data_IF_083469719506
#
_entry.id   IF_083469719506
#
_cell.length_a   1.000
_cell.length_b   1.000
_cell.length_c   1.000
_cell.angle_alpha   90.00
_cell.angle_beta   90.00
_cell.angle_gamma   90.00
#
_symmetry.space_group_name_H-M   'P 1'
#
loop_
_entity.id
_entity.type
_entity.pdbx_description
1 polymer ?
#
# COMPACT_ATOMS: atom_id res chain seq x y z
N UNK A 1 -33.04 25.81 35.78
CA UNK A 1 -31.99 24.19 35.58
C UNK A 1 -32.55 24.01 34.13
N UNK A 2 -31.29 24.52 33.31
CA UNK A 2 -31.32 24.11 32.12
C UNK A 2 -29.93 23.65 32.21
N UNK A 3 -29.71 22.59 31.82
CA UNK A 3 -28.38 21.51 32.10
C UNK A 3 -27.63 21.38 30.55
N UNK A 4 -26.86 22.63 30.14
CA UNK A 4 -25.77 22.56 29.02
C UNK A 4 -25.54 21.25 28.49
N UNK A 5 -25.46 21.01 27.22
CA UNK A 5 -24.80 19.60 26.72
C UNK A 5 -23.49 20.12 26.67
N UNK A 6 -22.76 20.24 27.47
CA UNK A 6 -21.05 20.70 27.22
C UNK A 6 -20.66 19.63 26.40
N UNK A 7 -20.91 19.06 24.66
CA UNK A 7 -19.89 17.81 24.22
C UNK A 7 -18.26 18.09 24.32
N UNK A 8 -17.79 17.25 25.31
CA UNK A 8 -16.46 17.56 25.18
C UNK A 8 -15.68 17.21 24.44
N UNK A 9 -15.03 18.40 23.89
CA UNK A 9 -14.18 17.97 22.30
C UNK A 9 -12.72 17.43 23.04
N UNK A 10 -12.99 16.20 22.21
CA UNK A 10 -11.78 15.66 22.62
C UNK A 10 -10.62 15.64 22.05
N UNK A 11 -9.45 15.87 22.61
CA UNK A 11 -8.09 16.12 21.83
C UNK A 11 -7.98 15.61 20.81
N UNK A 12 -7.39 16.33 19.58
CA UNK A 12 -6.77 15.71 18.64
C UNK A 12 -5.91 14.57 18.40
N UNK A 13 -5.00 14.01 19.18
CA UNK A 13 -4.41 13.81 19.82
C UNK A 13 -4.86 12.27 20.60
N UNK A 14 -6.25 11.97 21.28
CA UNK A 14 -7.24 10.80 21.00
C UNK A 14 -8.20 10.93 20.04
N UNK A 15 -7.99 11.61 18.96
CA UNK A 15 -9.46 11.18 18.09
C UNK A 15 -8.68 10.68 17.03
N UNK A 16 -7.31 10.50 16.75
CA UNK A 16 -6.54 10.21 15.43
C UNK A 16 -6.20 8.54 16.35
N UNK A 17 -5.80 8.44 17.89
CA UNK A 17 -5.31 6.95 17.95
C UNK A 17 -5.79 6.20 18.27
N UNK A 18 -7.81 6.77 18.54
CA UNK A 18 -8.99 5.43 18.29
C UNK A 18 -8.24 4.78 16.66
N UNK A 19 -7.95 5.57 15.62
CA UNK A 19 -7.49 5.44 14.48
C UNK A 19 -6.15 4.44 14.02
N UNK A 20 -5.40 4.35 14.95
CA UNK A 20 -4.02 3.93 15.32
C UNK A 20 -3.33 4.99 14.63
N UNK A 21 -3.70 6.26 14.31
CA UNK A 21 -2.77 7.21 13.54
C UNK A 21 -1.83 8.19 14.69
N UNK A 22 -0.36 8.02 13.97
CA UNK A 22 0.62 8.95 14.22
C UNK A 22 0.42 10.44 14.28
N UNK A 23 0.55 11.07 14.84
CA UNK A 23 0.67 12.82 14.86
C UNK A 23 1.90 12.88 13.91
N UNK A 24 2.68 12.84 13.64
CA UNK A 24 4.36 12.63 12.81
C UNK A 24 4.13 12.11 11.59
N UNK A 25 3.32 10.71 11.80
CA UNK A 25 3.72 9.47 10.19
C UNK A 25 2.05 9.57 9.91
N UNK A 26 0.61 9.45 10.34
CA UNK A 26 -0.09 9.23 9.84
C UNK A 26 -0.20 8.08 9.71
N UNK A 27 -0.65 7.72 8.65
CA UNK A 27 -0.98 5.90 8.36
C UNK A 27 0.45 4.64 8.59
N UNK A 28 1.29 5.51 8.38
CA UNK A 28 2.55 5.24 8.91
C UNK A 28 3.32 4.41 10.28
N UNK A 29 3.26 2.91 10.62
CA UNK A 29 3.82 2.53 11.21
C UNK A 29 4.99 3.40 11.85
N UNK A 30 4.60 4.00 12.88
CA UNK A 30 6.10 4.73 13.61
C UNK A 30 6.81 3.86 14.42
N UNK A 31 8.58 3.73 14.16
CA UNK A 31 9.75 3.48 14.26
C UNK A 31 8.98 1.92 14.36
N UNK A 32 8.74 1.54 12.70
CA UNK A 32 8.91 -0.66 13.49
C UNK A 32 9.70 -1.11 14.17
N UNK A 33 9.25 -2.18 14.54
CA UNK A 33 10.28 -3.05 15.10
C UNK A 33 11.20 -3.55 14.04
N UNK A 34 12.20 -3.62 13.74
CA UNK A 34 13.41 -4.25 13.01
C UNK A 34 13.82 -5.79 14.04
N UNK A 35 13.34 -6.63 13.70
CA UNK A 35 14.20 -7.94 14.18
C UNK A 35 15.85 -7.91 14.13
N UNK A 36 16.28 -8.86 14.32
CA UNK A 36 17.80 -8.91 15.07
C UNK A 36 18.85 -8.49 13.15
N UNK A 37 18.31 -8.34 12.87
CA UNK A 37 18.62 -7.69 11.10
C UNK A 37 19.40 -8.71 10.26
N UNK A 38 19.10 -8.59 8.84
CA UNK A 38 19.37 -8.90 7.79
C UNK A 38 18.59 -10.05 7.72
N UNK A 39 17.30 -10.06 7.35
CA UNK A 39 16.52 -11.08 7.07
C UNK A 39 16.53 -10.85 5.47
N UNK A 40 17.29 -10.69 4.79
CA UNK A 40 17.07 -11.32 3.28
C UNK A 40 16.55 -12.58 3.14
N UNK A 41 15.15 -12.32 2.38
CA UNK A 41 15.02 -13.32 2.33
C UNK A 41 15.54 -14.76 1.25
N UNK A 42 16.03 -15.78 1.21
CA UNK A 42 16.54 -16.43 1.35
C UNK A 42 15.96 -16.50 -0.58
N UNK A 43 15.99 -16.11 -1.78
CA UNK A 43 15.11 -16.66 -3.02
C UNK A 43 16.08 -17.63 -3.34
N UNK A 44 15.81 -18.95 -3.00
CA UNK A 44 16.45 -20.15 -2.88
C UNK A 44 16.25 -21.13 -2.23
N UNK A 45 14.94 -21.74 -1.69
CA UNK A 45 15.08 -22.76 -0.62
C UNK A 45 14.80 -23.82 -1.38
N UNK A 46 14.21 -23.88 -2.71
CA UNK A 46 13.97 -25.47 -3.40
C UNK A 46 15.75 -26.17 -3.60
N UNK A 47 16.04 -26.96 -2.87
CA UNK A 47 16.96 -27.59 -3.20
C UNK A 47 15.87 -28.60 -4.43
N UNK A 48 16.88 -28.76 -5.69
CA UNK A 48 16.57 -30.03 -7.06
C UNK A 48 16.96 -30.96 -6.30
N UNK A 49 16.14 -32.08 -5.75
CA UNK A 49 16.46 -33.32 -5.61
C UNK A 49 15.85 -34.15 -7.07
N UNK A 50 16.97 -34.55 -7.62
CA UNK A 50 16.08 -35.46 -8.56
C UNK A 50 15.15 -36.65 -8.02
N UNK A 51 14.18 -36.91 -8.81
CA UNK A 51 13.17 -37.72 -8.82
C UNK A 51 12.16 -37.52 -7.88
N UNK A 52 11.08 -36.80 -8.20
CA UNK A 52 9.43 -37.01 -7.76
C UNK A 52 8.91 -37.05 -6.67
N UNK A 53 9.60 -36.54 -5.58
CA UNK A 53 8.73 -36.20 -4.21
C UNK A 53 8.79 -34.74 -4.05
N UNK A 54 7.77 -33.83 -3.75
CA UNK A 54 7.46 -32.72 -2.94
C UNK A 54 8.13 -32.47 -1.72
N UNK A 55 9.47 -31.73 -2.15
CA UNK A 55 10.46 -31.46 -0.91
C UNK A 55 9.93 -30.89 0.07
N UNK A 56 9.99 -31.24 1.16
CA UNK A 56 9.77 -30.35 2.40
C UNK A 56 10.56 -29.21 2.47
N UNK A 57 9.85 -28.14 2.17
CA UNK A 57 10.31 -26.71 2.49
C UNK A 57 10.43 -26.73 4.55
N UNK A 58 11.72 -26.38 5.24
CA UNK A 58 11.98 -26.47 6.21
C UNK A 58 11.33 -24.77 6.77
N UNK A 59 10.38 -24.84 7.26
CA UNK A 59 9.88 -24.03 7.90
C UNK A 59 9.57 -24.10 9.16
N UNK A 60 10.19 -24.28 10.23
CA UNK A 60 10.23 -24.58 11.82
C UNK A 60 8.43 -24.08 12.05
N UNK A 61 7.80 -24.80 12.55
CA UNK A 61 6.35 -24.35 13.17
C UNK A 61 6.65 -23.45 14.03
N UNK A 62 6.15 -22.33 13.69
CA UNK A 62 6.06 -21.17 14.08
C UNK A 62 5.30 -20.89 14.99
N UNK A 63 5.29 -20.82 16.31
CA UNK A 63 3.98 -19.76 17.25
C UNK A 63 3.71 -18.79 17.54
N UNK A 64 2.47 -18.02 16.99
CA UNK A 64 2.19 -16.50 17.20
C UNK A 64 2.22 -16.42 19.14
N UNK A 65 2.11 -17.35 20.34
CA UNK A 65 1.74 -17.49 21.26
C UNK A 65 2.66 -16.39 21.67
N UNK A 66 4.12 -16.24 21.01
CA UNK A 66 5.20 -15.35 21.54
C UNK A 66 4.83 -13.71 21.74
N UNK A 67 4.30 -12.98 20.25
CA UNK A 67 3.54 -11.96 19.56
C UNK A 67 3.03 -11.10 20.73
N UNK A 68 3.49 -10.06 21.33
CA UNK A 68 2.74 -10.00 22.53
C UNK A 68 2.86 -8.61 21.69
N UNK A 69 1.53 -7.67 21.27
CA UNK A 69 1.42 -6.47 20.65
C UNK A 69 1.27 -6.51 19.43
N UNK A 70 1.10 -5.05 18.86
CA UNK A 70 1.09 -4.45 18.05
C UNK A 70 1.97 -4.63 16.52
N UNK A 71 3.20 -4.24 17.25
CA UNK A 71 4.72 -4.10 16.52
C UNK A 71 4.77 -5.17 16.20
N UNK A 72 4.81 -6.05 16.95
CA UNK A 72 5.54 -7.38 16.93
C UNK A 72 4.65 -8.21 15.72
N UNK A 73 3.21 -8.24 15.68
CA UNK A 73 2.42 -8.67 14.94
C UNK A 73 2.55 -8.19 13.17
N UNK A 74 2.72 -6.44 13.30
CA UNK A 74 3.10 -6.31 12.04
C UNK A 74 4.70 -6.46 11.86
N UNK A 75 5.44 -7.08 12.19
CA UNK A 75 6.96 -7.10 11.98
C UNK A 75 6.72 -9.09 11.26
N UNK A 76 5.88 -9.38 11.92
CA UNK A 76 5.71 -10.95 12.33
C UNK A 76 5.19 -11.05 10.72
N UNK A 77 3.80 -10.18 10.40
CA UNK A 77 3.30 -10.63 9.53
C UNK A 77 3.64 -10.41 8.03
N UNK A 78 4.74 -8.64 8.14
CA UNK A 78 5.72 -8.36 7.05
C UNK A 78 6.61 -9.32 6.55
N UNK A 79 7.37 -10.34 7.63
CA UNK A 79 8.51 -11.83 7.25
C UNK A 79 7.38 -12.48 6.69
N UNK A 80 6.56 -13.28 7.32
CA UNK A 80 5.39 -14.23 6.62
C UNK A 80 5.48 -14.06 5.41
N UNK A 81 4.73 -12.72 5.05
CA UNK A 81 4.48 -12.46 3.76
C UNK A 81 5.16 -12.17 2.80
N UNK A 82 6.46 -11.79 3.35
CA UNK A 82 8.07 -12.13 2.23
C UNK A 82 8.25 -13.22 2.26
N UNK A 83 8.34 -13.89 3.08
CA UNK A 83 8.57 -15.22 2.95
C UNK A 83 7.88 -16.17 2.07
N UNK A 84 6.09 -15.79 2.09
CA UNK A 84 5.37 -16.06 1.08
C UNK A 84 5.67 -15.98 -0.24
N UNK A 85 5.83 -14.38 -0.46
CA UNK A 85 5.91 -14.15 -1.86
C UNK A 85 7.35 -14.32 -2.60
N UNK A 86 8.38 -14.73 -1.50
CA UNK A 86 9.77 -15.48 -1.88
C UNK A 86 9.52 -16.95 -2.35
N UNK A 87 8.87 -17.60 -1.70
CA UNK A 87 8.55 -19.09 -1.64
C UNK A 87 6.88 -19.41 -3.18
N UNK A 88 6.34 -18.68 -3.55
CA UNK A 88 5.18 -18.88 -4.17
C UNK A 88 5.85 -18.59 -5.68
N UNK A 89 7.05 -17.20 -5.50
CA UNK A 89 7.44 -16.84 -6.92
C UNK A 89 9.08 -16.82 -7.26
N UNK A 90 9.65 -17.61 -6.57
CA UNK A 90 10.42 -18.22 -6.76
C UNK A 90 10.66 -18.73 -8.20
N UNK A 91 10.90 -19.74 -8.99
CA UNK A 91 10.79 -20.12 -10.76
C UNK A 91 9.69 -19.50 -11.98
N UNK A 92 9.34 -18.20 -10.88
CA UNK A 92 8.02 -17.09 -11.80
C UNK A 92 6.80 -17.90 -11.94
N UNK A 93 6.35 -17.70 -12.90
CA UNK A 93 4.67 -18.11 -13.14
C UNK A 93 4.77 -19.48 -13.95
N UNK A 94 6.36 -20.07 -14.55
CA UNK A 94 6.27 -21.45 -15.12
C UNK A 94 6.23 -22.25 -13.73
N UNK A 95 6.21 -21.87 -12.72
CA UNK A 95 7.05 -23.48 -11.42
C UNK A 95 6.23 -22.44 -10.00
N UNK A 96 4.93 -22.58 -10.87
CA UNK A 96 4.05 -21.71 -9.27
C UNK A 96 3.43 -22.79 -8.73
N UNK A 97 3.74 -22.66 -6.84
CA UNK A 97 3.49 -23.18 -6.14
C UNK A 97 1.97 -23.02 -5.79
N UNK A 98 1.12 -24.15 -5.43
CA UNK A 98 -0.56 -23.70 -5.45
C UNK A 98 -0.81 -24.05 -3.92
N UNK A 99 -0.14 -24.72 -2.96
CA UNK A 99 -0.10 -24.64 -1.77
C UNK A 99 0.71 -24.24 -1.03
N UNK A 100 0.56 -23.26 0.17
CA UNK A 100 2.20 -23.20 0.89
C UNK A 100 2.25 -24.38 2.20
N UNK A 101 3.30 -24.51 2.16
CA UNK A 101 4.34 -25.31 3.54
C UNK A 101 3.45 -24.76 4.35
N UNK A 102 2.84 -25.13 5.35
CA UNK A 102 1.71 -25.16 6.05
C UNK A 102 2.52 -24.58 7.36
N UNK A 103 2.17 -23.55 7.54
CA UNK A 103 2.35 -22.68 9.52
C UNK A 103 1.20 -21.92 9.59
N UNK A 104 1.05 -22.82 10.74
CA UNK A 104 -0.18 -21.65 11.57
C UNK A 104 0.13 -20.82 12.26
N UNK A 105 0.76 -19.88 12.13
CA UNK A 105 1.40 -18.62 12.21
C UNK A 105 1.21 -17.79 11.87
N UNK A 106 1.46 -18.36 9.92
CA UNK A 106 0.17 -17.31 8.83
C UNK A 106 -0.78 -17.22 9.16
N UNK A 107 -1.68 -18.50 9.70
CA UNK A 107 -3.30 -18.48 10.13
C UNK A 107 -3.51 -17.68 11.47
N UNK A 108 -2.97 -17.30 12.21
CA UNK A 108 -2.92 -16.60 13.64
C UNK A 108 -2.38 -15.27 13.60
N UNK A 109 -1.43 -14.81 12.62
CA UNK A 109 -1.20 -13.95 12.81
C UNK A 109 -1.97 -12.68 11.71
N UNK A 110 -3.23 -12.95 10.75
CA UNK A 110 -3.39 -12.29 9.63
C UNK A 110 -5.23 -12.53 11.04
N UNK A 111 -5.91 -12.92 11.59
CA UNK A 111 -6.67 -12.97 12.36
C UNK A 111 -6.62 -11.96 13.31
N UNK A 112 -6.04 -11.37 14.17
CA UNK A 112 -5.84 -10.39 15.27
C UNK A 112 -5.81 -9.45 14.18
N UNK A 113 -4.88 -8.64 13.34
CA UNK A 113 -4.64 -7.86 12.54
C UNK A 113 -5.51 -7.47 11.84
N UNK A 114 -6.42 -8.65 10.87
CA UNK A 114 -7.44 -7.99 10.20
C UNK A 114 -7.44 -8.21 9.06
N UNK A 115 -5.89 -8.29 8.64
CA UNK A 115 -4.80 -8.71 7.43
C UNK A 115 -5.44 -9.20 6.53
N UNK A 116 -5.60 -9.51 5.04
CA UNK A 116 -5.38 -10.43 4.56
C UNK A 116 -3.73 -11.76 4.17
N UNK A 117 -3.70 -12.68 4.57
CA UNK A 117 -2.27 -13.12 4.67
C UNK A 117 -1.46 -13.13 3.16
N UNK A 118 -1.48 -11.98 2.11
CA UNK A 118 -0.85 -11.49 1.20
C UNK A 118 0.19 -10.38 1.63
N UNK A 119 1.05 -10.11 0.88
CA UNK A 119 1.80 -8.89 1.06
C UNK A 119 0.96 -7.78 0.92
N UNK A 120 0.88 -6.60 1.31
CA UNK A 120 -0.09 -5.59 1.16
C UNK A 120 0.50 -4.54 0.93
N UNK A 121 0.18 -3.21 0.83
CA UNK A 121 0.51 -1.95 1.31
C UNK A 121 1.13 -1.65 2.32
N UNK A 122 -0.05 -1.99 3.39
CA UNK A 122 0.39 -2.19 4.96
C UNK A 122 1.76 -2.26 5.50
N UNK A 123 1.91 -3.48 4.80
CA UNK A 123 3.24 -4.30 4.87
C UNK A 123 4.39 -3.33 4.47
N UNK A 124 4.43 -3.86 2.97
CA UNK A 124 5.19 -3.40 2.03
C UNK A 124 5.83 -1.92 2.27
N UNK A 125 4.68 -0.96 2.63
CA UNK A 125 5.30 0.82 3.30
C UNK A 125 5.24 0.68 4.37
N UNK A 126 4.24 0.86 4.74
CA UNK A 126 3.75 1.42 6.49
C UNK A 126 4.53 0.99 7.17
N UNK A 127 4.86 -0.57 7.09
CA UNK A 127 5.29 -0.87 8.55
C UNK A 127 6.65 -1.49 7.78
N UNK A 128 7.42 -1.30 6.55
CA UNK A 128 8.64 -2.23 5.91
C UNK A 128 9.98 -0.51 5.83
N UNK A 129 9.84 0.08 7.15
CA UNK A 129 11.08 1.01 7.03
C UNK A 129 11.44 1.59 8.19
N UNK A 130 13.13 1.68 8.26
CA UNK A 130 13.49 2.33 9.61
C UNK A 130 14.88 3.18 9.28
N UNK A 131 15.00 4.04 10.20
CA UNK A 131 15.89 4.99 10.18
C UNK A 131 17.51 4.56 10.31
N UNK A 132 18.29 5.08 9.43
CA UNK A 132 20.00 4.38 9.41
C UNK A 132 20.30 4.64 10.61
N UNK A 133 20.37 5.99 11.06
CA UNK A 133 20.61 6.78 12.16
C UNK A 133 19.61 7.57 12.69
N UNK A 134 19.36 6.91 13.90
CA UNK A 134 18.49 7.53 14.70
C UNK A 134 17.95 8.74 15.07
N UNK A 135 19.51 9.40 14.93
CA UNK A 135 20.24 11.07 15.59
C UNK A 135 20.43 11.63 14.64
N UNK A 136 20.30 11.47 12.98
CA UNK A 136 20.88 11.34 11.87
C UNK A 136 19.74 12.30 11.72
N UNK A 137 20.22 13.62 10.94
CA UNK A 137 19.19 14.92 10.08
C UNK A 137 18.14 13.87 8.99
N UNK A 138 17.10 14.44 9.11
CA UNK A 138 15.76 14.01 8.52
C UNK A 138 16.26 14.67 6.58
N UNK A 139 17.01 14.96 6.28
CA UNK A 139 17.17 16.03 5.61
C UNK A 139 18.42 15.53 4.65
N UNK A 140 18.46 15.38 3.48
CA UNK A 140 17.14 14.56 2.92
C UNK A 140 16.29 13.48 3.20
N UNK A 141 15.49 13.59 3.45
CA UNK A 141 14.65 12.58 3.88
C UNK A 141 15.22 10.60 3.45
N UNK A 142 15.39 10.44 1.99
CA UNK A 142 15.89 9.84 1.16
C UNK A 142 16.81 8.70 1.73
N UNK A 143 18.18 9.67 2.28
CA UNK A 143 19.40 9.26 2.61
C UNK A 143 19.50 8.15 4.44
N UNK A 144 18.50 8.58 4.77
CA UNK A 144 18.33 8.46 6.37
C UNK A 144 17.25 7.28 6.21
N UNK A 145 17.21 6.72 5.12
CA UNK A 145 15.71 5.76 5.32
C UNK A 145 15.81 4.24 4.45
N UNK A 146 15.60 3.39 5.34
CA UNK A 146 15.92 2.34 4.65
C UNK A 146 15.03 0.98 4.91
N UNK A 147 14.04 0.16 4.11
CA UNK A 147 13.32 -0.85 4.08
C UNK A 147 14.41 -1.65 5.44
N UNK A 148 13.30 -2.11 5.78
CA UNK A 148 13.23 -3.46 6.87
C UNK A 148 13.89 -4.79 6.06
N UNK A 149 12.82 -5.22 5.01
CA UNK A 149 13.14 -6.20 4.15
C UNK A 149 13.39 -5.64 2.98
N UNK A 150 14.34 -5.96 2.23
CA UNK A 150 14.31 -5.75 1.02
C UNK A 150 14.28 -7.14 -0.02
N UNK A 151 13.62 -6.77 -1.15
CA UNK A 151 13.44 -8.48 -2.13
C UNK A 151 14.26 -8.18 -3.51
N UNK A 152 14.54 -8.80 -4.24
CA UNK A 152 15.69 -8.85 -5.26
C UNK A 152 15.41 -7.44 -6.17
N UNK A 153 16.19 -7.09 -6.64
CA UNK A 153 15.89 -5.63 -7.30
C UNK A 153 16.29 -4.37 -7.31
N UNK A 154 17.10 -4.44 -6.43
CA UNK A 154 18.02 -3.53 -5.72
C UNK A 154 17.70 -1.87 -5.33
N UNK A 155 18.55 -0.96 -5.86
CA UNK A 155 18.22 0.43 -5.80
C UNK A 155 17.36 0.68 -6.04
N UNK A 156 16.40 0.42 -7.47
CA UNK A 156 14.86 0.75 -7.73
C UNK A 156 13.73 0.00 -6.95
N UNK A 157 14.20 -1.04 -6.67
CA UNK A 157 13.14 -1.02 -5.65
C UNK A 157 13.02 -0.92 -4.27
N UNK A 158 14.23 -0.55 -3.92
CA UNK A 158 14.08 0.41 -2.78
C UNK A 158 13.85 2.08 -2.97
N UNK A 159 14.11 2.35 -4.31
CA UNK A 159 13.65 3.74 -4.61
C UNK A 159 12.28 3.55 -4.23
N UNK A 160 11.26 2.59 -5.14
CA UNK A 160 9.80 2.67 -4.96
C UNK A 160 9.27 2.84 -3.69
N UNK A 161 9.81 1.92 -2.68
CA UNK A 161 9.37 1.46 -1.40
C UNK A 161 9.47 3.31 -0.50
N UNK A 162 10.84 3.93 -0.80
CA UNK A 162 10.73 5.03 -0.40
C UNK A 162 10.10 6.32 -0.81
N UNK A 163 9.85 6.01 -2.11
CA UNK A 163 9.50 7.13 -2.60
C UNK A 163 7.83 6.80 -2.65
N UNK A 164 7.28 5.75 -2.20
CA UNK A 164 5.86 5.51 -2.08
C UNK A 164 5.36 5.76 -0.31
N UNK A 165 6.56 5.57 0.40
CA UNK A 165 6.23 5.95 1.77
C UNK A 165 6.42 7.53 2.26
N UNK A 166 7.18 7.87 1.07
CA UNK A 166 7.12 9.83 1.38
C UNK A 166 5.90 10.21 0.85
N UNK A 167 5.17 10.43 -0.16
CA UNK A 167 4.06 10.47 -0.37
C UNK A 167 3.15 10.38 0.83
N UNK A 168 3.18 8.77 1.17
CA UNK A 168 2.50 8.75 2.58
C UNK A 168 2.57 9.83 4.05
N UNK A 169 3.78 9.94 3.84
CA UNK A 169 4.24 11.16 4.71
C UNK A 169 3.83 12.73 4.76
N UNK A 170 3.90 12.96 3.63
CA UNK A 170 3.20 14.20 2.96
C UNK A 170 2.23 14.32 3.21
N UNK A 171 1.45 13.31 2.95
CA UNK A 171 -0.45 13.48 3.46
C UNK A 171 -0.64 13.76 4.68
N UNK A 172 0.29 13.42 5.69
CA UNK A 172 0.20 13.86 7.24
C UNK A 172 -0.36 15.08 7.48
N UNK A 173 -0.07 16.12 6.85
CA UNK A 173 -0.72 17.69 7.60
C UNK A 173 -2.10 17.55 7.14
N UNK A 174 -2.60 16.79 5.51
CA UNK A 174 -3.73 17.17 5.32
C UNK A 174 -4.63 16.37 6.05
N UNK A 175 -3.98 15.01 6.90
CA UNK A 175 -5.25 14.39 7.18
C UNK A 175 -5.32 14.81 9.05
N UNK A 176 -4.62 16.10 9.18
CA UNK A 176 -4.46 16.23 10.62
C UNK A 176 -5.76 17.77 10.59
N UNK A 177 -6.31 18.20 9.74
CA UNK A 177 -6.68 19.60 9.40
C UNK A 177 -7.94 18.95 9.10
N UNK A 178 -8.77 18.03 9.47
CA UNK A 178 -9.77 18.05 9.52
C UNK A 178 -10.57 18.28 10.73
N UNK A 179 -10.37 18.92 11.60
CA UNK A 179 -11.07 19.51 12.75
C UNK A 179 -10.33 21.16 13.16
N UNK A 180 -9.72 21.77 12.51
CA UNK A 180 -9.01 23.13 13.05
C UNK A 180 -8.79 24.23 11.72
N UNK A 181 -9.63 25.36 12.03
CA UNK A 181 -9.09 26.30 11.11
C UNK A 181 -7.64 26.39 10.99
N UNK A 182 -7.23 27.11 9.95
CA UNK A 182 -5.42 27.24 9.72
C UNK A 182 -4.96 28.17 10.49
N UNK A 183 -4.08 28.10 11.56
CA UNK A 183 -3.52 29.07 11.75
C UNK A 183 -1.88 29.08 11.51
N UNK A 184 -1.98 28.34 10.49
CA UNK A 184 -0.58 27.64 10.06
C UNK A 184 -0.39 28.00 8.09
N UNK A 185 0.82 28.79 8.08
CA UNK A 185 0.40 29.14 6.71
C UNK A 185 0.75 28.02 6.01
N UNK A 186 0.32 28.09 4.83
CA UNK A 186 0.04 27.12 3.80
C UNK A 186 1.98 27.15 3.31
N UNK A 187 2.79 25.69 3.21
CA UNK A 187 4.00 25.84 2.95
C UNK A 187 3.99 25.77 1.28
N UNK A 188 4.49 26.96 0.91
CA UNK A 188 4.80 27.04 -0.47
C UNK A 188 5.17 25.86 -0.76
N UNK A 189 4.72 26.20 -2.51
CA UNK A 189 4.84 24.84 -3.20
C UNK A 189 6.10 24.58 -3.32
N UNK A 190 7.02 23.56 -2.44
CA UNK A 190 8.34 23.54 -3.03
C UNK A 190 8.10 22.28 -3.92
N UNK A 191 8.95 22.64 -4.82
CA UNK A 191 8.97 21.61 -6.26
C UNK A 191 9.06 20.08 -5.71
N UNK A 192 7.91 19.16 -6.36
CA UNK A 192 7.80 17.85 -6.35
C UNK A 192 9.61 16.97 -5.94
N UNK A 193 9.26 16.00 -4.10
CA UNK A 193 10.54 15.47 -4.30
C UNK A 193 10.99 14.88 -5.62
N UNK A 194 12.32 15.38 -6.17
CA UNK A 194 12.89 14.85 -7.16
C UNK A 194 12.11 13.49 -7.46
N UNK A 195 11.82 13.36 -8.61
CA UNK A 195 11.41 11.66 -9.01
C UNK A 195 12.37 11.21 -9.95
N UNK A 196 13.68 11.84 -9.82
CA UNK A 196 14.80 11.41 -10.47
C UNK A 196 15.64 10.30 -10.10
N UNK A 197 14.99 9.99 -8.56
CA UNK A 197 15.49 8.67 -7.85
C UNK A 197 14.64 7.79 -8.14
N UNK A 198 14.24 7.70 -9.08
CA UNK A 198 13.42 6.42 -9.88
C UNK A 198 13.77 6.10 -10.99
N UNK A 199 14.87 5.94 -10.84
CA UNK A 199 15.37 5.06 -12.51
C UNK A 199 15.15 3.67 -12.72
N UNK A 200 14.12 3.26 -13.54
CA UNK A 200 13.64 2.29 -13.65
C UNK A 200 14.04 1.27 -14.48
N UNK A 201 15.51 0.77 -13.41
CA UNK A 201 16.43 -0.24 -13.88
C UNK A 201 15.51 -1.45 -13.92
N UNK A 202 14.72 -2.14 -13.34
CA UNK A 202 14.60 -3.57 -13.46
C UNK A 202 12.62 -3.58 -13.65
N UNK A 203 12.05 -4.22 -13.77
CA UNK A 203 10.50 -4.50 -13.78
C UNK A 203 9.85 -5.11 -12.40
N UNK A 204 9.21 -5.03 -12.20
CA UNK A 204 8.65 -5.05 -10.18
C UNK A 204 8.55 -6.63 -10.62
N UNK A 205 9.65 -7.43 -9.47
CA UNK A 205 9.62 -8.37 -9.38
C UNK A 205 8.26 -9.55 -9.62
N UNK A 206 8.16 -10.62 -9.48
CA UNK A 206 7.23 -11.19 -9.44
C UNK A 206 6.37 -11.86 -8.08
N UNK A 207 7.11 -11.58 -6.94
CA UNK A 207 7.15 -11.23 -5.80
C UNK A 207 5.18 -10.12 -5.21
N UNK A 208 4.83 -9.31 -6.59
CA UNK A 208 3.48 -8.54 -6.52
C UNK A 208 2.87 -9.20 -7.07
N UNK A 209 2.55 -10.59 -7.77
CA UNK A 209 2.15 -11.07 -8.59
C UNK A 209 0.94 -11.38 -7.48
N UNK A 210 -0.63 -10.97 -8.00
CA UNK A 210 -2.00 -11.68 -6.94
C UNK A 210 -1.80 -12.98 -7.14
N UNK A 211 -2.47 -13.44 -6.49
CA UNK A 211 -3.37 -15.23 -7.04
C UNK A 211 -4.41 -15.00 -6.75
N UNK A 212 -5.12 -13.95 -7.74
CA UNK A 212 -6.55 -13.37 -8.00
C UNK A 212 -6.38 -12.60 -9.06
N UNK A 213 -7.51 -13.35 -9.70
CA UNK A 213 -7.03 -13.11 -11.56
C UNK A 213 -6.26 -13.46 -12.42
N UNK A 214 -5.47 -14.06 -12.06
CA UNK A 214 -3.80 -14.53 -12.13
C UNK A 214 -4.15 -15.87 -13.14
N UNK A 215 -3.61 -15.90 -14.32
CA UNK A 215 -3.88 -17.13 -15.15
C UNK A 215 -3.04 -18.57 -14.90
N UNK A 216 -1.69 -18.06 -13.66
CA UNK A 216 -0.97 -18.79 -13.33
C UNK A 216 -1.53 -19.40 -11.90
N UNK A 217 -2.59 -19.17 -11.21
CA UNK A 217 -2.98 -19.58 -10.21
C UNK A 217 -4.96 -19.49 -10.50
N UNK A 218 -5.49 -20.01 -11.43
CA UNK A 218 -6.74 -19.82 -11.21
C UNK A 218 -7.53 -20.01 -10.49
N UNK A 219 -7.63 -20.84 -9.12
CA UNK A 219 -8.08 -21.37 -8.31
C UNK A 219 -7.36 -20.48 -6.91
N UNK A 220 -6.61 -19.93 -7.13
CA UNK A 220 -6.06 -19.24 -5.75
C UNK A 220 -5.39 -20.14 -5.00
N UNK A 221 -4.80 -19.84 -3.75
CA UNK A 221 -3.84 -20.80 -3.61
C UNK A 221 -4.57 -20.96 -2.15
N UNK A 222 -4.27 -22.29 -1.75
CA UNK A 222 -4.61 -23.01 -0.47
C UNK A 222 -3.28 -22.56 0.55
N UNK A 223 -3.86 -22.31 1.30
CA UNK A 223 -2.86 -21.87 2.89
C UNK A 223 -3.05 -23.43 4.00
N UNK A 224 -2.61 -24.09 3.45
CA UNK A 224 -2.23 -25.74 4.39
C UNK A 224 -2.33 -25.40 5.74
N UNK A 225 -3.19 -25.73 6.89
CA UNK A 225 -3.39 -25.54 7.96
C UNK A 225 -4.68 -24.17 8.46
N UNK A 226 -4.90 -23.68 7.33
CA UNK A 226 -5.27 -22.16 7.55
C UNK A 226 -7.04 -22.46 7.16
N UNK A 227 -6.63 -23.40 5.56
CA UNK A 227 -7.86 -23.38 5.00
C UNK A 227 -7.43 -24.60 3.51
N UNK A 228 -8.28 -25.46 3.41
CA UNK A 228 -8.59 -26.42 2.49
C UNK A 228 -8.74 -26.06 1.21
N UNK A 229 -10.11 -24.96 1.09
CA UNK A 229 -10.05 -24.55 -0.13
C UNK A 229 -8.89 -23.59 -0.39
N UNK A 230 -9.47 -23.52 -1.70
CA UNK A 230 -8.04 -22.15 -2.31
C UNK A 230 -8.61 -20.55 -1.82
N UNK A 231 -7.57 -19.83 -1.50
CA UNK A 231 -8.04 -18.66 -1.53
C UNK A 231 -7.38 -17.24 -2.16
N UNK A 232 -7.93 -16.74 -2.59
CA UNK A 232 -7.48 -15.57 -4.24
C UNK A 232 -7.47 -14.20 -3.15
N UNK A 233 -6.47 -13.89 -3.37
CA UNK A 233 -5.77 -12.56 -2.69
C UNK A 233 -5.15 -11.39 -4.02
N UNK A 234 -5.91 -9.90 -4.02
CA UNK A 234 -5.21 -9.14 -4.94
C UNK A 234 -3.60 -9.27 -4.34
N UNK A 235 -3.00 -8.71 -5.51
CA UNK A 235 -1.51 -8.36 -4.98
C UNK A 235 -1.35 -6.92 -4.39
N UNK A 236 -0.38 -6.38 -4.25
CA UNK A 236 -0.19 -5.14 -3.54
C UNK A 236 -0.23 -4.13 -4.27
N UNK A 237 -0.92 -3.04 -4.54
CA UNK A 237 -1.30 -1.74 -5.36
C UNK A 237 -1.14 -0.30 -4.29
N UNK A 238 -0.93 0.47 -4.99
CA UNK A 238 -1.00 2.03 -4.27
C UNK A 238 -2.82 2.26 -4.12
N UNK A 239 -3.42 1.68 -4.64
CA UNK A 239 -5.21 1.39 -4.52
C UNK A 239 -5.17 1.00 -3.20
N UNK A 240 -4.54 0.43 -2.33
CA UNK A 240 -4.76 -0.16 -1.27
C UNK A 240 -4.11 1.10 -0.03
N UNK A 241 -3.41 2.29 -0.71
CA UNK A 241 -3.31 3.42 0.44
C UNK A 241 -4.37 4.16 0.70
N UNK A 242 -4.88 4.09 2.48
CA UNK A 242 -5.74 4.95 3.18
C UNK A 242 -5.71 6.30 2.96
N UNK A 243 -4.47 6.46 2.66
CA UNK A 243 -4.60 7.98 2.30
C UNK A 243 -5.51 8.56 1.15
N UNK A 244 -5.60 8.08 -0.28
CA UNK A 244 -6.25 8.30 -1.04
C UNK A 244 -7.61 8.03 -1.16
N UNK A 245 -7.94 6.85 -0.08
CA UNK A 245 -9.36 6.86 0.13
C UNK A 245 -9.82 8.09 0.78
N UNK A 246 -8.89 8.56 1.96
CA UNK A 246 -9.85 9.50 3.31
C UNK A 246 -9.62 10.59 2.18
N UNK A 247 -8.92 11.05 1.36
CA UNK A 247 -9.26 12.66 0.49
C UNK A 247 -10.02 12.14 -0.19
N UNK A 248 -10.83 10.69 -1.00
CA UNK A 248 -11.62 11.00 -1.70
C UNK A 248 -13.01 11.40 -1.40
N UNK A 249 -12.96 10.39 0.27
CA UNK A 249 -14.55 10.54 0.78
C UNK A 249 -14.31 11.86 1.23
N UNK A 250 -13.64 12.74 1.80
CA UNK A 250 -13.50 13.96 2.33
C UNK A 250 -13.82 15.13 1.39
N UNK A 251 -13.56 14.93 -0.12
CA UNK A 251 -13.44 15.93 -0.91
C UNK A 251 -14.85 15.14 -1.10
N UNK A 252 -15.65 14.20 -0.89
CA UNK A 252 -17.03 13.67 -1.62
C UNK A 252 -16.99 13.42 -3.18
N UNK A 253 -15.65 12.57 -3.46
CA UNK A 253 -15.47 12.09 -4.93
C UNK A 253 -15.90 10.85 -5.40
N UNK A 254 -16.81 11.01 -6.73
CA UNK A 254 -17.93 9.70 -6.45
C UNK A 254 -17.43 9.27 -7.61
N UNK A 255 -16.45 8.13 -7.89
CA UNK A 255 -15.82 7.12 -8.57
C UNK A 255 -16.85 6.72 -9.80
N UNK A 256 -16.77 5.84 -10.60
CA UNK A 256 -17.69 4.86 -11.82
C UNK A 256 -17.82 3.87 -10.83
N UNK A 257 -19.06 3.05 -10.93
CA UNK A 257 -19.37 1.89 -10.44
C UNK A 257 -18.57 1.25 -10.26
N UNK A 258 -17.75 0.73 -11.33
CA UNK A 258 -16.08 -0.23 -11.40
C UNK A 258 -15.23 0.20 -10.51
N UNK A 259 -14.90 1.10 -11.00
CA UNK A 259 -13.40 2.11 -9.56
C UNK A 259 -14.16 1.97 -8.64
N UNK A 260 -15.26 2.16 -8.48
CA UNK A 260 -15.75 2.05 -6.62
C UNK A 260 -15.79 0.67 -6.26
N UNK A 261 -16.10 -0.52 -7.45
CA UNK A 261 -16.15 -1.95 -6.66
C UNK A 261 -14.50 -2.12 -6.48
N UNK A 262 -13.81 -1.60 -7.24
CA UNK A 262 -12.56 -2.12 -6.98
C UNK A 262 -11.47 -1.53 -6.12
N UNK A 263 -12.19 -0.11 -5.58
CA UNK A 263 -11.24 0.34 -4.30
C UNK A 263 -12.21 0.16 -3.24
N UNK A 264 -13.11 0.05 -3.07
CA UNK A 264 -13.94 -0.96 -2.06
C UNK A 264 -13.14 -2.31 -1.88
N UNK A 265 -12.96 -2.90 -2.31
CA UNK A 265 -11.68 -4.36 -2.45
C UNK A 265 -10.35 -4.17 -1.63
N UNK A 266 -10.25 -3.59 -1.95
CA UNK A 266 -8.81 -2.47 -1.72
C UNK A 266 -9.08 -2.16 -0.24
N UNK A 267 -9.89 -1.85 0.63
CA UNK A 267 -10.49 -1.77 1.89
C UNK A 267 -9.83 -2.73 2.20
N UNK A 268 -10.20 -4.09 2.09
CA UNK A 268 -10.13 -5.72 3.04
C UNK A 268 -8.63 -5.61 3.45
N UNK A 269 -7.60 -4.99 2.30
CA UNK A 269 -5.96 -4.78 2.62
C UNK A 269 -5.84 -3.81 3.63
N UNK A 270 -6.97 -3.03 4.18
CA UNK A 270 -6.07 -1.90 4.97
C UNK A 270 -6.35 -2.42 6.42
N UNK A 271 -5.67 -2.15 7.11
CA UNK A 271 -5.71 -2.61 8.44
C UNK A 271 -7.26 -1.77 8.90
N UNK A 272 -7.75 -2.55 10.17
CA UNK A 272 -9.38 -2.36 10.58
C UNK A 272 -9.44 -0.89 11.06
N UNK A 273 -8.77 -0.28 11.97
CA UNK A 273 -8.57 0.51 12.54
C UNK A 273 -8.59 1.91 11.18
N UNK A 274 -8.05 1.65 10.60
CA UNK A 274 -7.49 2.89 9.09
C UNK A 274 -8.99 2.61 8.12
N UNK A 275 -9.40 1.24 8.05
CA UNK A 275 -10.99 1.47 7.06
C UNK A 275 -11.89 2.07 8.28
N UNK A 276 -11.69 2.01 9.39
CA UNK A 276 -12.90 3.01 10.46
C UNK A 276 -12.66 4.01 10.47
N UNK A 277 -11.62 4.74 10.21
CA UNK A 277 -10.79 6.36 9.98
C UNK A 277 -11.79 6.69 8.70
N UNK A 278 -11.64 5.91 7.27
CA UNK A 278 -12.66 6.40 6.01
C UNK A 278 -13.93 6.44 6.63
N UNK A 279 -14.38 5.49 6.85
CA UNK A 279 -15.73 5.27 7.71
C UNK A 279 -16.57 6.40 7.87
N UNK A 280 -15.65 6.47 9.16
CA UNK A 280 -15.70 7.97 10.09
C UNK A 280 -16.30 9.14 8.80
N UNK A 281 -15.09 9.45 7.94
CA UNK A 281 -15.23 10.67 6.95
C UNK A 281 -16.56 10.32 6.52
N UNK A 282 -16.94 9.28 5.76
CA UNK A 282 -18.04 9.11 4.74
C UNK A 282 -19.32 9.39 6.10
N UNK A 283 -19.18 9.16 7.28
CA UNK A 283 -20.48 9.44 7.76
C UNK A 283 -20.90 10.76 8.22
N UNK A 284 -19.27 11.66 8.24
CA UNK A 284 -19.48 13.09 8.43
C UNK A 284 -20.31 13.30 7.52
N UNK A 285 -20.91 15.04 7.56
CA UNK A 285 -21.74 15.81 7.36
C UNK A 285 -20.37 16.22 5.76
N UNK A 286 -21.05 16.42 4.34
CA UNK A 286 -20.72 16.86 3.53
C UNK A 286 -19.56 17.99 3.46
N UNK A 287 -18.41 17.78 3.09
CA UNK A 287 -17.94 19.36 3.28
C UNK A 287 -18.20 19.54 1.80
N UNK A 288 -18.30 18.92 0.69
CA UNK A 288 -18.77 19.60 -0.49
C UNK A 288 -19.60 20.06 -0.49
N UNK A 289 -21.06 19.46 0.42
CA UNK A 289 -22.40 19.94 0.39
C UNK A 289 -22.12 21.35 1.18
N UNK A 290 -21.19 21.59 2.41
CA UNK A 290 -21.14 22.74 3.60
C UNK A 290 -20.58 23.54 2.38
N UNK A 291 -19.69 23.53 1.26
CA UNK A 291 -19.28 24.57 0.55
C UNK A 291 -20.06 25.52 -0.57
N UNK A 292 -21.06 24.65 -0.85
CA UNK A 292 -22.09 24.67 -1.86
C UNK A 292 -23.19 25.44 -1.29
N UNK A 293 -23.29 25.05 -0.10
CA UNK A 293 -24.36 25.78 0.41
C UNK A 293 -24.09 27.65 1.20
N UNK A 294 -22.61 27.46 1.77
CA UNK A 294 -22.05 28.51 2.51
C UNK A 294 -22.20 29.95 1.12
N UNK A 295 -22.03 29.52 0.19
CA UNK A 295 -22.19 30.67 -0.59
C UNK A 295 -20.81 31.59 -1.03
N UNK A 296 -19.97 31.17 0.25
CA UNK A 296 -18.35 31.99 0.23
C UNK A 296 -17.17 31.05 -1.65
N UNK A 297 -17.41 32.65 -2.11
CA UNK A 297 -16.07 32.25 -3.37
C UNK A 297 -15.11 31.89 -2.76
N UNK A 298 -14.55 31.90 -1.45
CA UNK A 298 -13.11 31.93 -0.98
C UNK A 298 -13.18 30.42 -0.45
N UNK A 299 -14.37 29.69 0.22
CA UNK A 299 -14.21 28.45 0.56
C UNK A 299 -14.38 27.30 -1.20
N UNK A 300 -15.14 27.85 -2.06
CA UNK A 300 -15.26 27.37 -2.91
C UNK A 300 -13.81 27.32 -3.77
N UNK A 301 -13.10 28.54 -4.14
CA UNK A 301 -12.12 28.27 -4.40
C UNK A 301 -10.78 27.84 -3.83
N UNK A 302 -10.60 27.45 -2.25
CA UNK A 302 -10.31 26.95 -1.69
C UNK A 302 -10.35 24.95 -2.02
N UNK A 303 -11.58 24.60 -1.84
CA UNK A 303 -11.86 23.27 -2.19
C UNK A 303 -11.49 22.96 -3.19
N UNK A 304 -11.77 23.72 -4.46
CA UNK A 304 -11.61 23.75 -5.84
C UNK A 304 -9.75 23.17 -5.81
N UNK A 305 -9.08 23.94 -5.11
CA UNK A 305 -7.68 23.79 -5.16
C UNK A 305 -7.41 22.47 -5.08
N UNK A 306 -7.82 21.69 -3.98
CA UNK A 306 -7.91 20.74 -2.93
C UNK A 306 -8.12 19.32 -4.61
N UNK A 307 -9.11 19.70 -4.60
CA UNK A 307 -9.67 18.78 -6.42
C UNK A 307 -8.67 18.91 -7.43
N UNK A 308 -7.98 20.01 -7.43
CA UNK A 308 -6.72 20.24 -8.85
C UNK A 308 -5.80 19.65 -8.20
N UNK A 309 -5.22 20.11 -7.27
CA UNK A 309 -4.34 19.24 -6.59
C UNK A 309 -4.47 17.31 -6.41
N UNK A 310 -5.26 16.99 -6.21
CA UNK A 310 -5.81 15.77 -6.24
C UNK A 310 -5.65 15.07 -7.32
N UNK A 311 -6.23 15.80 -8.91
CA UNK A 311 -6.07 15.20 -10.10
C UNK A 311 -5.23 15.63 -10.67
N UNK A 312 -4.08 15.97 -10.40
CA UNK A 312 -2.52 16.63 -10.63
C UNK A 312 -1.82 15.62 -10.20
N UNK A 313 -2.28 15.31 -9.03
CA UNK A 313 -1.33 13.97 -8.58
C UNK A 313 -1.73 12.78 -9.30
N UNK A 314 -2.91 12.54 -9.44
CA UNK A 314 -3.07 11.44 -10.19
C UNK A 314 -2.75 11.50 -12.12
N UNK A 315 -2.61 12.66 -12.32
CA UNK A 315 -2.01 13.08 -13.79
C UNK A 315 -0.31 12.52 -13.81
N UNK A 316 0.12 12.94 -12.52
CA UNK A 316 1.53 12.75 -12.34
C UNK A 316 1.89 11.10 -11.85
N UNK A 317 1.36 10.11 -11.15
CA UNK A 317 0.90 8.32 -11.38
C UNK A 317 0.69 8.06 -12.15
N UNK A 318 -0.10 8.07 -13.39
CA UNK A 318 -0.39 8.06 -14.42
C UNK A 318 1.07 8.13 -15.34
N UNK A 319 1.79 9.21 -15.26
CA UNK A 319 3.06 9.33 -16.49
C UNK A 319 3.59 8.47 -15.69
N UNK A 320 3.66 8.54 -14.14
CA UNK A 320 5.17 7.50 -13.56
C UNK A 320 4.69 5.87 -14.25
N UNK A 321 3.50 5.57 -13.92
CA UNK A 321 2.80 4.18 -14.41
C UNK A 321 3.58 3.98 -15.85
N UNK A 322 3.20 4.67 -16.60
CA UNK A 322 3.17 4.82 -17.92
C UNK A 322 4.99 4.59 -18.12
N UNK A 323 5.33 5.14 -17.80
CA UNK A 323 7.22 5.45 -17.75
C UNK A 323 7.79 3.88 -17.25
N UNK A 324 7.16 3.50 -16.23
CA UNK A 324 7.47 1.96 -15.50
C UNK A 324 7.48 0.92 -16.61
N UNK A 325 6.18 0.70 -17.00
CA UNK A 325 5.27 -0.28 -17.36
C UNK A 325 6.39 0.05 -19.25
N UNK A 326 6.55 1.22 -19.45
CA UNK A 326 7.46 0.91 -21.20
C UNK A 326 8.49 0.87 -21.08
N UNK A 327 9.17 1.28 -19.76
CA UNK A 327 10.37 0.56 -19.92
C UNK A 327 10.79 -0.73 -19.24
N UNK A 328 9.46 -1.42 -18.75
CA UNK A 328 9.84 -2.90 -18.55
C UNK A 328 9.31 -3.76 -19.99
N UNK A 329 8.78 -3.38 -20.82
CA UNK A 329 8.07 -3.82 -21.97
C UNK A 329 9.21 -3.66 -22.77
N UNK A 330 10.09 -2.82 -23.04
CA UNK A 330 11.30 -2.59 -24.06
C UNK A 330 12.49 -2.92 -23.69
N UNK A 331 12.81 -3.33 -22.13
CA UNK A 331 13.65 -4.21 -22.08
C UNK A 331 13.26 -5.92 -22.30
N UNK A 332 12.18 -6.21 -22.05
CA UNK A 332 11.56 -7.49 -22.37
C UNK A 332 11.85 -8.18 -23.97
N UNK A 333 11.70 -6.88 -24.77
CA UNK A 333 11.83 -7.65 -25.91
C UNK A 333 13.14 -7.35 -26.58
N UNK A 334 14.23 -6.78 -25.42
CA UNK A 334 16.05 -6.63 -25.81
C UNK A 334 16.70 -7.86 -25.05
N UNK A 335 15.56 -8.79 -24.34
CA UNK A 335 17.02 -9.94 -23.79
C UNK A 335 16.47 -11.22 -24.09
N UNK A 336 17.86 -11.87 -24.74
CA UNK A 336 17.88 -13.15 -25.46
C UNK A 336 17.85 -14.04 -24.15
N UNK A 337 17.45 -15.20 -24.44
CA UNK A 337 17.33 -16.72 -23.45
C UNK A 337 18.62 -16.58 -22.66
N UNK A 338 18.42 -16.29 -21.35
CA UNK A 338 19.02 -16.72 -20.39
C UNK A 338 19.47 -15.40 -18.97
N UNK A 339 18.01 -15.67 -18.33
CA UNK A 339 18.19 -14.45 -17.07
C UNK A 339 16.97 -14.55 -16.20
N UNK A 340 16.11 -14.92 -15.31
CA UNK A 340 15.02 -14.29 -14.30
C UNK A 340 14.76 -12.48 -14.56
N UNK A 341 15.93 -12.16 -14.80
CA UNK A 341 15.21 -10.39 -14.42
C UNK A 341 15.04 -9.68 -15.89
N UNK A 342 14.36 -10.39 -16.41
CA UNK A 342 14.32 -9.69 -17.93
C UNK A 342 12.93 -9.99 -18.34
N UNK A 343 11.67 -10.37 -18.13
CA UNK A 343 10.56 -10.54 -18.65
C UNK A 343 9.33 -9.84 -17.58
N UNK A 344 8.45 -8.71 -17.96
CA UNK A 344 7.51 -8.40 -17.20
C UNK A 344 6.24 -9.74 -17.19
N UNK A 345 5.65 -10.47 -15.95
CA UNK A 345 5.09 -11.27 -15.95
C UNK A 345 3.78 -11.11 -16.83
N UNK A 346 3.43 -12.13 -17.41
CA UNK A 346 1.85 -11.84 -18.34
C UNK A 346 1.06 -11.52 -17.34
N UNK A 347 0.72 -11.95 -16.62
CA UNK A 347 -0.38 -11.15 -15.54
C UNK A 347 -0.66 -9.40 -15.74
N UNK A 348 0.56 -8.93 -15.72
CA UNK A 348 1.38 -7.41 -16.01
C UNK A 348 0.78 -7.07 -17.00
N UNK A 349 0.29 -7.56 -17.98
CA UNK A 349 0.61 -7.05 -19.37
C UNK A 349 -0.94 -6.28 -19.47
N UNK A 350 -1.48 -6.85 -19.23
CA UNK A 350 -3.29 -6.16 -19.43
C UNK A 350 -4.07 -5.42 -17.91
N UNK A 351 -3.28 -6.52 -16.82
CA UNK A 351 -3.52 -6.03 -15.46
C UNK A 351 -2.85 -5.54 -14.70
N UNK A 352 -3.04 -4.57 -13.31
CA UNK A 352 -2.18 -4.18 -12.53
C UNK A 352 -2.24 -5.50 -11.86
N UNK A 353 -0.81 -5.40 -10.83
CA UNK A 353 -0.95 -6.02 -9.79
C UNK A 353 -2.09 -6.39 -8.48
N UNK A 354 -2.91 -5.39 -8.98
CA UNK A 354 -3.96 -5.15 -7.86
C UNK A 354 -5.19 -5.98 -8.46
N UNK A 355 -5.34 -6.30 -10.00
CA UNK A 355 -6.27 -7.31 -10.92
C UNK A 355 -6.81 -6.25 -11.63
N UNK A 356 -6.25 -4.78 -12.02
CA UNK A 356 -7.58 -3.70 -12.45
C UNK A 356 -6.55 -3.47 -13.62
N UNK A 357 -7.42 -3.06 -15.17
CA UNK A 357 -6.60 -2.20 -16.31
C UNK A 357 -6.24 -1.36 -16.05
N UNK A 358 -5.18 -1.81 -15.95
CA UNK A 358 -4.27 -0.25 -15.08
C UNK A 358 -4.73 1.03 -15.67
N UNK A 359 -4.74 1.42 -16.76
CA UNK A 359 -4.62 2.86 -17.43
C UNK A 359 -6.10 2.74 -17.75
N UNK A 360 -7.18 1.95 -18.07
CA UNK A 360 -8.83 2.65 -17.71
C UNK A 360 -8.73 3.04 -16.20
N UNK A 361 -8.15 2.09 -15.03
CA UNK A 361 -9.11 2.34 -13.78
C UNK A 361 -8.33 3.58 -13.44
N UNK A 362 -6.85 4.44 -13.97
CA UNK A 362 -6.48 5.23 -13.50
C UNK A 362 -7.12 6.39 -13.99
N UNK A 363 -7.57 6.50 -15.02
CA UNK A 363 -7.97 7.12 -15.95
C UNK A 363 -9.57 7.96 -15.56
N UNK A 364 -10.11 7.03 -15.21
CA UNK A 364 -11.25 6.79 -14.64
C UNK A 364 -11.17 7.46 -13.44
N UNK A 365 -10.73 7.51 -12.59
CA UNK A 365 -10.11 7.84 -10.79
C UNK A 365 -9.73 8.94 -11.40
N UNK A 366 -8.83 9.52 -12.19
CA UNK A 366 -8.53 11.15 -12.13
C UNK A 366 -9.69 12.01 -12.66
N UNK A 367 -10.28 11.48 -13.39
CA UNK A 367 -11.44 12.27 -14.64
C UNK A 367 -12.60 12.16 -14.18
N UNK A 368 -13.04 11.29 -12.86
CA UNK A 368 -14.14 11.63 -11.57
C UNK A 368 -13.62 12.37 -10.42
N UNK A 369 -12.46 12.51 -10.37
CA UNK A 369 -12.00 13.50 -9.22
C UNK A 369 -12.10 15.26 -10.01
N UNK A 370 -11.65 15.35 -11.04
CA UNK A 370 -12.13 16.31 -12.00
C UNK A 370 -13.42 17.34 -12.23
N UNK A 371 -14.39 16.24 -12.08
CA UNK A 371 -16.16 15.91 -12.23
C UNK A 371 -16.36 16.77 -10.34
N UNK A 372 -15.18 16.37 -9.61
CA UNK A 372 -15.35 16.93 -8.27
C UNK A 372 -15.18 18.10 -8.03
N UNK A 373 -15.07 19.16 -9.03
CA UNK A 373 -15.23 20.88 -9.29
C UNK A 373 -16.51 21.09 -9.11
N UNK A 374 -16.79 22.65 -8.30
CA UNK A 374 -17.74 23.11 -8.08
C UNK A 374 -17.57 24.33 -8.96
N UNK A 375 -18.26 24.07 -10.13
CA UNK A 375 -18.85 25.48 -10.94
C UNK A 375 -19.15 26.54 -10.32
N UNK A 376 -18.10 27.75 -11.37
CA UNK A 376 -18.68 29.39 -10.82
C UNK A 376 -20.08 29.72 -10.22
#
# INVERSE_FOLDING_TARGET
>A
MEAGDGKEETPLSSALSRFQLSEDYGFLLPNPLVGDGRATVPVGCRKQQGNGGAGDVWMPQLSTRHLRGREELYLAHLVLSFITMGYLWQEGEEGTVKVTAGSPARGECHRPSGSPPILSHADFVLANWRRKDPSGCCCPPCRNLDPIISLPGGESLRGFILVTFLVEKAAVPGIKVGREPPAVPLPRAHPSPSIALCSPSAPPPCAWLSWKDNPAMPDGLVYEGVSEEPMAFSGGSAAQSTVLHAFDELLGIRHSQESTAFLHRMRDYMPPPHRAFIEEIGRAPSLKQHVLCSGDARLRAAFNRCITALADFRSCHIAIVTKYIAVAKAKAGRAEVGGWAGRPPAALEAKGTGGSHIFSFLKSVRDTTRDGLISA
#
